data_IF_194602767520
#
_entry.id   IF_194602767520
#
_cell.length_a   1.000
_cell.length_b   1.000
_cell.length_c   1.000
_cell.angle_alpha   90.00
_cell.angle_beta   90.00
_cell.angle_gamma   90.00
#
_symmetry.space_group_name_H-M   'P 1'
#
loop_
_entity.id
_entity.type
_entity.pdbx_description
1 polymer ?
#
# COMPACT_ATOMS: atom_id res chain seq x y z
N UNK A 1 -1.85 -15.23 -13.66
CA UNK A 1 -0.84 -15.17 -13.63
C UNK A 1 0.57 -14.33 -14.84
N UNK A 2 -0.59 -14.74 -16.44
CA UNK A 2 0.21 -14.48 -17.05
C UNK A 2 0.33 -13.17 -17.70
N UNK A 3 -0.95 -12.37 -16.93
CA UNK A 3 -0.91 -11.17 -17.69
C UNK A 3 -0.10 -10.36 -16.29
N UNK A 4 -0.07 -10.47 -15.00
CA UNK A 4 0.80 -10.19 -14.23
C UNK A 4 2.44 -10.30 -14.45
N UNK A 5 2.45 -11.00 -15.33
CA UNK A 5 3.85 -11.65 -16.29
C UNK A 5 4.38 -10.57 -17.01
N UNK A 6 3.03 -10.73 -17.75
CA UNK A 6 3.06 -9.93 -19.15
C UNK A 6 3.40 -8.50 -18.48
N UNK A 7 2.66 -7.48 -17.25
CA UNK A 7 2.93 -6.59 -16.94
C UNK A 7 4.14 -6.49 -16.27
N UNK A 8 5.39 -7.41 -15.97
CA UNK A 8 5.97 -7.10 -15.33
C UNK A 8 6.98 -6.80 -16.31
N UNK A 9 7.20 -8.01 -17.33
CA UNK A 9 7.84 -7.45 -18.62
C UNK A 9 7.90 -6.07 -19.33
N UNK A 10 6.49 -5.89 -19.31
CA UNK A 10 6.18 -4.12 -19.65
C UNK A 10 7.03 -3.56 -18.69
N UNK A 11 6.71 -3.34 -17.30
CA UNK A 11 7.43 -2.33 -16.11
C UNK A 11 9.04 -2.48 -16.24
N UNK A 12 9.67 -3.44 -16.46
CA UNK A 12 11.04 -3.73 -16.86
C UNK A 12 11.51 -3.31 -18.04
N UNK A 13 10.71 -3.16 -19.00
CA UNK A 13 11.68 -2.72 -20.48
C UNK A 13 11.37 -1.02 -20.22
N UNK A 14 10.23 -0.61 -19.89
CA UNK A 14 9.81 0.53 -19.61
C UNK A 14 11.10 1.12 -18.66
N UNK A 15 11.68 0.54 -17.38
CA UNK A 15 12.48 0.80 -16.43
C UNK A 15 14.15 0.84 -17.10
N UNK A 16 14.50 0.03 -18.53
CA UNK A 16 15.59 -0.58 -18.61
C UNK A 16 15.89 0.79 -19.54
N UNK A 17 15.12 1.19 -20.71
CA UNK A 17 15.38 2.32 -21.31
C UNK A 17 15.25 3.44 -20.68
N UNK A 18 14.11 4.36 -20.13
CA UNK A 18 14.65 5.22 -19.14
C UNK A 18 15.41 5.63 -18.87
N UNK A 19 16.56 4.19 -18.41
CA UNK A 19 17.94 4.63 -18.01
C UNK A 19 18.81 4.55 -18.91
N UNK A 20 18.45 3.92 -20.04
CA UNK A 20 19.04 4.48 -21.68
C UNK A 20 19.09 5.95 -21.87
N UNK A 21 17.58 6.37 -21.97
CA UNK A 21 17.55 7.60 -22.07
C UNK A 21 18.39 8.95 -21.13
N UNK A 22 18.37 8.26 -19.94
CA UNK A 22 19.14 9.45 -18.89
C UNK A 22 20.29 8.87 -19.45
N UNK A 23 21.24 7.66 -19.53
CA UNK A 23 22.31 7.70 -19.89
C UNK A 23 23.13 8.59 -20.98
N UNK A 24 22.03 8.62 -22.41
CA UNK A 24 22.63 9.21 -23.33
C UNK A 24 22.04 11.05 -22.83
N UNK A 25 21.58 11.17 -22.36
CA UNK A 25 21.07 12.74 -21.78
C UNK A 25 22.15 13.36 -21.05
N UNK A 26 22.89 12.25 -20.29
CA UNK A 26 24.14 12.25 -19.26
C UNK A 26 25.49 12.76 -20.70
N UNK A 27 25.59 11.85 -21.44
CA UNK A 27 26.42 11.57 -22.26
C UNK A 27 26.23 13.26 -23.57
N UNK A 28 25.30 13.52 -23.89
CA UNK A 28 24.93 14.66 -24.53
C UNK A 28 24.69 15.94 -23.83
N UNK A 29 24.73 15.90 -22.16
CA UNK A 29 25.13 17.11 -21.83
C UNK A 29 26.95 17.64 -21.42
N UNK A 30 27.45 16.09 -21.12
CA UNK A 30 28.60 16.01 -21.26
C UNK A 30 29.66 16.43 -22.62
N UNK A 31 28.99 16.41 -23.59
CA UNK A 31 29.84 16.62 -24.66
C UNK A 31 28.96 17.88 -25.24
N UNK A 32 28.15 18.78 -25.30
CA UNK A 32 27.89 20.00 -25.70
C UNK A 32 26.97 19.56 -26.91
N UNK A 33 26.75 18.62 -26.86
CA UNK A 33 25.22 18.06 -27.99
C UNK A 33 23.63 18.62 -27.94
N UNK A 34 23.12 18.99 -28.64
CA UNK A 34 21.87 19.37 -28.64
C UNK A 34 20.94 18.27 -29.03
N UNK A 35 20.48 17.41 -28.11
CA UNK A 35 19.79 16.25 -28.14
C UNK A 35 18.35 16.51 -27.66
N UNK A 36 17.57 15.97 -29.29
CA UNK A 36 15.49 16.27 -28.64
C UNK A 36 15.80 15.03 -27.57
N UNK A 37 15.63 15.08 -26.64
CA UNK A 37 14.99 13.80 -25.30
C UNK A 37 13.66 13.40 -25.71
N UNK A 38 12.66 14.76 -26.23
CA UNK A 38 11.49 14.27 -26.40
C UNK A 38 11.79 13.50 -27.71
N UNK A 39 11.90 13.90 -28.43
CA UNK A 39 12.06 12.71 -29.76
C UNK A 39 12.88 11.42 -29.22
N UNK A 40 13.53 11.60 -28.38
CA UNK A 40 14.11 9.82 -28.36
C UNK A 40 13.12 8.95 -27.23
N UNK A 41 12.19 10.00 -26.42
CA UNK A 41 11.01 9.39 -25.27
C UNK A 41 9.85 8.88 -26.16
N UNK A 42 9.60 9.51 -26.89
CA UNK A 42 8.22 8.88 -28.09
C UNK A 42 8.48 7.88 -28.71
N UNK A 43 10.13 7.62 -29.60
CA UNK A 43 10.43 6.52 -30.45
C UNK A 43 10.85 5.63 -29.58
N UNK A 44 11.45 5.33 -28.31
CA UNK A 44 11.49 4.61 -27.76
C UNK A 44 10.20 3.87 -26.67
N UNK A 45 9.32 4.79 -26.81
CA UNK A 45 8.04 4.70 -25.89
C UNK A 45 6.86 3.38 -27.15
N UNK A 46 7.52 4.05 -28.58
CA UNK A 46 6.99 3.34 -29.90
C UNK A 46 7.63 1.79 -29.98
N UNK A 47 9.02 1.66 -29.42
CA UNK A 47 9.33 0.19 -29.76
C UNK A 47 8.76 -0.27 -28.71
N UNK A 48 8.47 -0.13 -27.53
CA UNK A 48 8.40 -0.85 -26.22
C UNK A 48 6.85 -0.78 -26.51
N UNK A 49 5.84 -0.47 -27.20
CA UNK A 49 4.49 -0.74 -27.04
C UNK A 49 4.84 -1.98 -28.07
N UNK A 50 5.25 -1.75 -29.29
CA UNK A 50 5.87 -2.84 -30.58
C UNK A 50 6.09 -4.00 -29.94
N UNK A 51 6.83 -3.81 -29.28
CA UNK A 51 7.99 -5.08 -28.28
C UNK A 51 6.51 -5.91 -27.71
N UNK A 52 5.93 -4.98 -26.81
CA UNK A 52 4.69 -6.02 -25.99
C UNK A 52 3.66 -6.27 -26.91
N UNK A 53 3.05 -5.78 -28.20
CA UNK A 53 2.23 -6.32 -28.59
C UNK A 53 2.53 -7.71 -29.37
N UNK A 54 3.95 -8.22 -29.59
CA UNK A 54 4.31 -9.04 -30.08
C UNK A 54 4.87 -10.38 -28.92
N UNK A 55 5.08 -10.13 -27.80
CA UNK A 55 5.14 -10.90 -26.50
C UNK A 55 4.10 -12.17 -26.82
N UNK A 56 4.67 -13.13 -27.22
CA UNK A 56 3.94 -14.70 -27.00
C UNK A 56 3.88 -14.94 -25.48
N UNK A 57 3.01 -15.81 -25.86
CA UNK A 57 2.85 -16.51 -24.57
C UNK A 57 3.75 -17.42 -23.88
N UNK A 58 4.15 -17.85 -24.51
CA UNK A 58 5.35 -18.82 -24.80
C UNK A 58 6.21 -18.59 -23.91
N UNK A 59 6.86 -16.89 -24.73
CA UNK A 59 7.84 -16.37 -23.91
C UNK A 59 7.69 -15.76 -22.41
N UNK A 60 5.99 -15.48 -21.82
CA UNK A 60 5.70 -14.99 -20.91
C UNK A 60 5.80 -16.43 -19.58
N UNK A 61 5.22 -17.97 -20.78
CA UNK A 61 5.73 -18.78 -19.17
C UNK A 61 6.82 -19.24 -18.69
N UNK A 62 7.69 -18.47 -19.94
CA UNK A 62 9.63 -18.63 -19.78
C UNK A 62 9.87 -17.76 -18.54
N UNK A 63 9.25 -17.17 -18.73
CA UNK A 63 9.97 -15.65 -17.76
C UNK A 63 9.92 -16.10 -16.30
N UNK A 64 11.04 -15.42 -16.08
CA UNK A 64 11.44 -15.95 -14.15
C UNK A 64 10.30 -15.77 -13.52
N UNK A 65 9.52 -14.34 -13.45
CA UNK A 65 8.61 -14.27 -12.72
C UNK A 65 6.97 -14.67 -12.34
N UNK A 66 7.13 -15.41 -13.61
CA UNK A 66 5.83 -16.37 -14.18
C UNK A 66 6.55 -17.90 -13.37
N UNK A 67 7.48 -18.43 -13.86
CA UNK A 67 8.11 -19.36 -12.88
C UNK A 67 8.16 -19.31 -11.27
N UNK A 68 8.25 -18.38 -10.74
CA UNK A 68 8.51 -18.28 -9.87
C UNK A 68 6.92 -18.27 -8.88
N UNK A 69 5.61 -17.67 -9.40
CA UNK A 69 4.73 -17.55 -9.13
C UNK A 69 4.08 -19.27 -9.18
N UNK A 70 4.29 -19.83 -10.01
CA UNK A 70 3.86 -21.45 -10.17
C UNK A 70 4.43 -22.19 -9.12
N UNK A 71 5.72 -21.74 -8.76
CA UNK A 71 6.22 -22.65 -7.62
C UNK A 71 5.62 -22.25 -6.65
N UNK A 72 5.31 -20.67 -6.32
CA UNK A 72 4.79 -20.17 -4.91
C UNK A 72 3.37 -21.10 -4.81
N UNK A 73 2.68 -21.01 -5.67
CA UNK A 73 1.29 -21.82 -5.96
C UNK A 73 1.09 -23.14 -5.49
N UNK A 74 2.30 -24.14 -6.11
CA UNK A 74 2.57 -25.12 -5.62
C UNK A 74 3.39 -25.32 -4.21
N UNK A 75 3.97 -24.38 -3.63
CA UNK A 75 4.28 -24.66 -2.52
C UNK A 75 3.06 -24.03 -1.88
N UNK A 76 2.64 -23.13 -1.70
CA UNK A 76 1.10 -23.07 -0.87
C UNK A 76 -0.15 -23.74 -0.95
N UNK A 77 -0.02 -24.96 -2.11
CA UNK A 77 -0.99 -25.98 -2.50
C UNK A 77 -0.57 -26.90 -1.75
N UNK A 78 1.08 -27.33 -1.50
CA UNK A 78 1.56 -28.36 -0.49
C UNK A 78 1.39 -28.29 0.65
N UNK A 79 1.96 -26.53 1.32
CA UNK A 79 1.63 -25.89 2.67
C UNK A 79 0.12 -26.38 3.23
N UNK A 80 -1.11 -25.87 2.11
CA UNK A 80 -2.08 -26.25 2.84
C UNK A 80 -2.44 -27.83 3.34
N UNK A 81 -1.65 -28.92 2.28
CA UNK A 81 -2.20 -30.20 2.62
C UNK A 81 -1.33 -30.55 3.35
N UNK A 82 -0.25 -30.22 3.90
CA UNK A 82 0.50 -30.36 5.23
C UNK A 82 -0.20 -29.79 6.37
N UNK A 83 -1.02 -28.53 6.02
CA UNK A 83 -1.56 -27.85 6.94
C UNK A 83 -2.71 -28.59 7.48
N UNK A 84 -3.61 -29.44 6.85
CA UNK A 84 -4.63 -30.28 7.47
C UNK A 84 -4.24 -31.21 8.29
N UNK A 85 -3.25 -31.28 8.43
CA UNK A 85 -2.83 -32.11 10.14
C UNK A 85 -2.97 -31.66 10.66
N UNK A 86 -2.84 -30.26 11.59
CA UNK A 86 -3.12 -29.53 13.00
C UNK A 86 -2.93 -28.24 12.81
N UNK A 87 -4.40 -27.69 12.16
CA UNK A 87 -4.72 -26.67 12.34
C UNK A 87 -4.80 -25.63 13.90
N UNK A 88 -3.20 -25.00 14.07
CA UNK A 88 -3.04 -23.55 15.01
C UNK A 88 -3.21 -22.52 14.18
N UNK A 89 -4.79 -22.15 14.35
CA UNK A 89 -4.52 -20.54 14.02
C UNK A 89 -3.36 -19.54 13.65
N UNK A 90 -2.27 -19.21 13.21
CA UNK A 90 -1.24 -18.20 13.60
C UNK A 90 -2.16 -17.05 12.88
N UNK A 91 -2.08 -16.48 14.35
CA UNK A 91 -2.97 -15.34 14.12
C UNK A 91 -1.80 -14.08 13.46
N UNK A 92 -1.69 -13.90 12.27
CA UNK A 92 -0.60 -12.44 11.48
C UNK A 92 -1.29 -11.63 12.69
N UNK A 93 0.27 -10.61 12.96
CA UNK A 93 0.57 -9.86 14.15
C UNK A 93 -0.69 -8.13 13.32
N UNK A 94 -1.47 -8.19 14.24
CA UNK A 94 -2.48 -7.08 13.41
C UNK A 94 -1.88 -5.89 14.46
N UNK A 95 -1.08 -4.78 13.41
CA UNK A 95 -0.64 -3.96 14.06
C UNK A 95 -1.68 -2.86 14.47
N UNK A 96 -2.32 -2.73 15.16
CA UNK A 96 -3.29 -1.43 15.95
C UNK A 96 -2.55 -0.27 15.76
N UNK A 97 -3.20 1.00 15.25
CA UNK A 97 -2.68 2.16 15.15
C UNK A 97 -2.39 2.63 16.52
N UNK A 98 -1.57 2.93 17.36
CA UNK A 98 -1.41 3.29 18.37
C UNK A 98 -1.71 4.89 18.60
N UNK A 99 -1.61 5.41 17.30
CA UNK A 99 -1.48 7.19 16.91
C UNK A 99 -2.98 7.54 16.53
N UNK A 100 -2.86 8.68 17.23
CA UNK A 100 -3.98 9.11 17.18
C UNK A 100 -4.07 10.13 15.86
N UNK A 101 -5.29 9.91 14.61
CA UNK A 101 -5.11 10.93 13.28
C UNK A 101 -5.74 12.15 13.94
N UNK A 102 -5.63 12.96 14.83
CA UNK A 102 -5.69 14.21 15.22
C UNK A 102 -4.28 15.00 15.63
N UNK A 103 -4.23 14.55 16.72
CA UNK A 103 -2.89 15.04 17.42
C UNK A 103 -1.76 14.40 17.27
N UNK A 104 -1.73 13.37 16.57
CA UNK A 104 -0.11 12.19 16.11
C UNK A 104 0.73 11.75 17.11
N UNK A 105 -0.58 12.17 18.33
CA UNK A 105 0.60 11.35 19.53
C UNK A 105 0.02 10.02 20.06
N UNK A 106 0.37 9.21 20.83
CA UNK A 106 0.24 8.23 21.00
C UNK A 106 -1.53 8.20 21.64
N UNK A 107 -2.35 7.20 21.40
CA UNK A 107 -3.34 7.17 22.21
C UNK A 107 -3.46 6.61 23.91
N UNK A 108 -4.20 6.94 24.54
CA UNK A 108 -3.97 6.58 26.36
C UNK A 108 -5.74 6.61 26.70
N UNK A 109 -6.19 7.13 25.94
CA UNK A 109 -7.72 7.23 26.38
C UNK A 109 -8.54 6.72 24.79
N UNK A 110 -8.61 5.65 24.26
CA UNK A 110 -9.17 5.16 23.09
C UNK A 110 -11.02 5.41 23.50
N UNK A 111 -11.13 5.88 22.41
CA UNK A 111 -12.45 6.19 21.91
C UNK A 111 -12.82 5.68 20.63
N UNK A 112 -14.14 5.32 20.22
CA UNK A 112 -14.44 4.56 18.48
C UNK A 112 -15.27 5.49 18.69
N UNK A 113 -15.70 6.01 17.62
CA UNK A 113 -16.57 5.76 16.72
C UNK A 113 -17.87 4.96 16.64
N UNK A 114 -18.84 4.78 16.62
CA UNK A 114 -19.54 3.38 16.63
C UNK A 114 -20.57 4.20 15.02
N UNK A 115 -20.23 5.01 14.13
CA UNK A 115 -20.50 4.70 13.16
C UNK A 115 -19.21 4.50 11.84
N UNK A 116 -18.36 4.71 12.05
CA UNK A 116 -17.11 4.40 11.13
C UNK A 116 -16.37 3.10 11.59
N UNK A 117 -16.17 3.23 13.12
CA UNK A 117 -15.15 1.94 14.05
C UNK A 117 -13.74 2.84 14.08
N UNK A 118 -13.36 3.90 13.75
CA UNK A 118 -12.22 4.44 13.54
C UNK A 118 -12.08 4.87 15.58
N UNK A 119 -10.69 4.89 15.44
CA UNK A 119 -10.29 5.21 17.00
C UNK A 119 -9.41 6.46 17.23
N UNK A 120 -10.07 7.29 18.49
CA UNK A 120 -9.29 8.56 19.05
C UNK A 120 -9.15 8.56 19.96
N UNK A 121 -8.26 9.80 20.58
CA UNK A 121 -7.72 9.89 21.49
C UNK A 121 -8.63 10.99 22.08
N UNK A 122 -9.38 10.68 23.70
CA UNK A 122 -10.04 11.52 24.26
C UNK A 122 -9.92 12.70 24.41
N UNK A 123 -8.77 13.42 24.21
CA UNK A 123 -8.14 14.67 24.81
C UNK A 123 -8.25 15.48 23.33
N UNK A 124 -7.70 14.54 22.35
CA UNK A 124 -7.96 15.09 21.43
C UNK A 124 -9.36 15.42 20.35
N UNK A 125 -9.67 14.46 20.80
CA UNK A 125 -11.73 14.75 20.84
C UNK A 125 -12.45 15.61 21.27
N UNK A 126 -12.09 16.24 22.66
CA UNK A 126 -12.24 17.31 23.28
C UNK A 126 -12.02 18.66 22.62
N UNK A 127 -11.05 18.56 22.57
CA UNK A 127 -10.00 19.33 21.78
C UNK A 127 -10.82 19.59 20.45
N UNK A 128 -11.50 19.04 19.77
CA UNK A 128 -11.68 19.34 18.53
C UNK A 128 -13.45 19.52 18.17
N UNK A 129 -13.81 18.49 18.91
CA UNK A 129 -15.53 18.96 19.53
C UNK A 129 -15.78 19.95 19.90
N UNK A 130 -14.95 20.77 20.68
CA UNK A 130 -14.89 21.98 21.48
C UNK A 130 -15.38 23.45 20.49
N UNK A 131 -14.46 22.97 19.33
CA UNK A 131 -14.09 24.08 18.33
C UNK A 131 -15.37 24.14 17.52
N UNK A 132 -16.43 24.60 18.03
CA UNK A 132 -18.05 24.72 17.39
C UNK A 132 -18.46 25.45 15.84
N UNK A 133 -17.34 25.95 15.43
CA UNK A 133 -17.22 26.26 13.92
C UNK A 133 -17.12 25.09 12.70
N UNK A 134 -16.31 24.23 13.36
CA UNK A 134 -15.88 22.68 12.10
C UNK A 134 -16.61 22.06 11.78
N UNK A 135 -17.72 21.77 12.40
CA UNK A 135 -18.25 20.41 12.07
C UNK A 135 -17.21 19.16 11.67
N UNK A 136 -16.65 18.60 12.67
CA UNK A 136 -15.18 17.79 12.19
C UNK A 136 -15.99 16.43 12.08
N UNK A 137 -15.09 15.90 10.98
CA UNK A 137 -15.66 14.61 10.32
C UNK A 137 -14.29 13.86 10.61
N UNK A 138 -14.69 12.94 10.51
CA UNK A 138 -13.49 11.53 10.49
C UNK A 138 -12.60 12.03 9.70
N UNK A 139 -11.10 12.23 10.29
CA UNK A 139 -9.89 12.41 9.18
C UNK A 139 -9.26 10.89 8.68
N UNK A 140 -9.71 10.14 8.83
CA UNK A 140 -9.36 8.81 8.37
C UNK A 140 -9.65 8.83 6.55
N UNK A 141 -8.82 8.68 5.60
CA UNK A 141 -8.84 8.45 4.03
C UNK A 141 -9.58 7.84 3.69
N UNK A 142 -10.60 8.11 2.57
CA UNK A 142 -11.61 7.14 2.40
C UNK A 142 -12.90 6.75 3.48
N UNK A 143 -12.98 7.24 4.71
CA UNK A 143 -14.10 7.26 5.35
C UNK A 143 -15.36 7.18 4.85
N UNK A 144 -16.37 6.18 4.77
CA UNK A 144 -17.60 6.27 4.61
C UNK A 144 -18.41 7.22 5.12
N UNK A 145 -17.92 7.41 6.11
CA UNK A 145 -18.70 8.15 7.45
C UNK A 145 -18.62 9.53 6.95
N UNK A 146 -19.79 10.61 6.29
CA UNK A 146 -19.42 12.02 6.10
C UNK A 146 -20.01 12.58 7.11
N UNK A 147 -21.15 12.46 8.31
CA UNK A 147 -21.55 12.68 9.27
C UNK A 147 -20.20 12.86 10.16
N UNK A 148 -20.94 14.70 10.68
CA UNK A 148 -20.04 15.28 11.76
C UNK A 148 -19.88 14.56 13.33
N UNK A 149 -18.74 14.28 13.76
CA UNK A 149 -18.55 13.78 15.06
C UNK A 149 -19.51 14.61 15.71
N UNK A 150 -19.93 13.51 17.06
CA UNK A 150 -20.46 13.97 17.93
C UNK A 150 -20.23 12.92 18.87
N UNK A 151 -20.39 13.57 20.39
CA UNK A 151 -20.12 12.64 21.48
C UNK A 151 -21.32 11.58 21.79
N UNK A 152 -22.25 11.38 21.26
CA UNK A 152 -23.42 10.72 21.31
C UNK A 152 -22.84 9.85 20.54
N UNK A 153 -22.46 9.45 19.25
CA UNK A 153 -21.92 8.32 18.51
C UNK A 153 -20.53 7.85 18.74
N UNK A 154 -19.40 8.47 20.17
CA UNK A 154 -18.60 8.34 20.54
C UNK A 154 -18.38 7.55 21.51
N UNK A 155 -18.13 6.52 21.80
CA UNK A 155 -17.84 5.25 22.53
C UNK A 155 -16.52 4.62 23.54
N UNK A 156 -16.51 4.78 24.64
CA UNK A 156 -14.69 4.36 25.09
C UNK A 156 -14.33 2.65 24.23
N UNK A 157 -13.41 2.59 23.95
CA UNK A 157 -13.00 1.34 23.74
C UNK A 157 -11.93 0.51 24.74
N UNK A 158 -12.74 -0.06 25.71
CA UNK A 158 -12.20 -0.82 26.64
C UNK A 158 -10.92 -1.92 26.31
N UNK A 159 -11.20 -2.24 24.65
CA UNK A 159 -10.47 -3.39 24.21
C UNK A 159 -9.33 -2.68 23.85
N UNK A 160 -9.32 -1.87 23.19
CA UNK A 160 -8.15 -1.02 22.55
C UNK A 160 -7.67 -0.33 24.07
N UNK A 161 -8.11 0.13 24.83
CA UNK A 161 -7.14 0.24 26.07
C UNK A 161 -6.24 -0.60 26.67
N UNK A 162 -6.57 -1.58 26.84
CA UNK A 162 -6.27 -2.89 26.99
C UNK A 162 -5.31 -3.29 26.28
N UNK A 163 -5.42 -3.72 24.38
CA UNK A 163 -4.38 -3.64 23.89
C UNK A 163 -3.52 -2.42 24.04
N UNK A 164 -3.50 -1.42 23.77
CA UNK A 164 -2.33 -0.63 23.89
C UNK A 164 -1.33 -0.27 25.18
N UNK A 165 -2.12 -0.42 26.15
CA UNK A 165 -0.96 -1.22 27.36
C UNK A 165 -0.54 -1.99 27.53
N UNK A 166 -0.68 -3.46 26.94
CA UNK A 166 -0.26 -4.39 26.44
C UNK A 166 0.88 -4.41 25.37
N UNK A 167 0.73 -3.74 24.63
CA UNK A 167 2.26 -3.07 23.78
C UNK A 167 2.92 -2.66 24.69
N UNK A 168 2.43 -1.64 25.45
CA UNK A 168 3.23 -1.04 26.45
C UNK A 168 4.27 -1.67 27.08
N UNK A 169 3.74 -2.62 27.55
CA UNK A 169 4.65 -3.35 28.54
C UNK A 169 5.52 -4.44 27.61
N UNK A 170 5.18 -4.55 26.26
CA UNK A 170 5.79 -5.94 25.94
C UNK A 170 7.41 -4.99 24.96
N UNK A 171 7.57 -3.68 24.98
CA UNK A 171 8.26 -3.10 24.84
C UNK A 171 9.51 -2.09 25.61
#
# INVERSE_FOLDING_TARGET
>A
MLEYARMHVEVQQSTEVLQQVKDEAVVSITNGTDTDLTQMLDETQRRTAQRMANVSERELTTYPRYQQLLQREEAAGSAAAAAAGDQELVMTETHMVTRDPWSQQEIRQPYRNARCGHLYDRSSLEAVLQKRSRRPTCPHVGCTNKMPLRWEDLTEDTFAKQAIEKKKTQA
#
